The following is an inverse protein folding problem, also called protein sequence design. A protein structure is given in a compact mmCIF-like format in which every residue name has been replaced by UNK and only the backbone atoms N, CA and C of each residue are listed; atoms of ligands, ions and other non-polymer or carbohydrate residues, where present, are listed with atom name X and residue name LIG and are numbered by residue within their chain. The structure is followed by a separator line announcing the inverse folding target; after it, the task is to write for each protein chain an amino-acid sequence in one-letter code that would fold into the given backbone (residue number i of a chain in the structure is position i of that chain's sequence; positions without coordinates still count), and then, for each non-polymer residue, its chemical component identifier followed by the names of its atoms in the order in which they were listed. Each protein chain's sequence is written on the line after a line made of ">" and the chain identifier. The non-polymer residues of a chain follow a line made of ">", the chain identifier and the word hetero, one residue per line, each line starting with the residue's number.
data_IF_627901312679
#
_entry.id   IF_627901312679
#
_cell.length_a   1.000
_cell.length_b   1.000
_cell.length_c   1.000
_cell.angle_alpha   90.00
_cell.angle_beta   90.00
_cell.angle_gamma   90.00
#
_symmetry.space_group_name_H-M   'P 1'
#
loop_
_entity.id
_entity.type
_entity.pdbx_description
1 polymer ?
#
# COMPACT_ATOMS: atom_id res chain seq x y z
N UNK A 1 -41.16 -19.05 24.38
CA UNK A 1 -39.56 -19.36 23.84
C UNK A 1 -39.06 -18.49 22.76
N UNK A 2 -38.21 -17.23 23.28
CA UNK A 2 -37.56 -16.25 23.03
C UNK A 2 -36.04 -16.29 23.18
N UNK A 3 -35.05 -16.98 22.83
CA UNK A 3 -33.79 -17.36 23.06
C UNK A 3 -32.95 -15.93 22.70
N UNK A 4 -32.26 -15.14 24.22
CA UNK A 4 -31.42 -14.24 24.10
C UNK A 4 -30.21 -14.73 23.76
N UNK A 5 -29.58 -14.39 22.48
CA UNK A 5 -28.21 -14.58 22.09
C UNK A 5 -27.35 -14.31 22.50
N UNK A 6 -26.47 -14.67 23.54
CA UNK A 6 -25.51 -14.63 24.15
C UNK A 6 -24.57 -13.66 23.43
N UNK A 7 -24.26 -12.58 24.22
CA UNK A 7 -23.14 -11.21 24.21
C UNK A 7 -22.00 -11.70 24.24
N UNK A 8 -21.54 -12.62 24.02
CA UNK A 8 -20.30 -12.66 23.62
C UNK A 8 -19.28 -12.67 22.82
N UNK A 9 -19.27 -11.57 22.40
CA UNK A 9 -18.75 -11.02 20.55
C UNK A 9 -17.27 -10.73 21.23
N UNK A 10 -15.92 -11.57 20.13
CA UNK A 10 -14.99 -11.38 20.88
C UNK A 10 -14.66 -10.16 19.77
N UNK A 11 -13.61 -9.57 20.49
CA UNK A 11 -13.18 -7.84 20.31
C UNK A 11 -12.81 -8.42 18.62
N UNK A 12 -13.23 -7.56 17.33
CA UNK A 12 -13.50 -7.76 15.68
C UNK A 12 -14.18 -8.54 15.08
N UNK A 13 -15.32 -9.28 15.62
CA UNK A 13 -16.23 -9.98 14.68
C UNK A 13 -16.93 -9.58 14.53
N UNK A 14 -17.30 -8.15 14.50
CA UNK A 14 -17.94 -7.79 13.59
C UNK A 14 -17.35 -6.66 12.25
N UNK A 15 -16.16 -6.89 12.65
CA UNK A 15 -15.00 -6.63 11.63
C UNK A 15 -14.95 -8.03 10.12
N UNK A 16 -15.30 -9.52 10.96
CA UNK A 16 -14.98 -10.10 10.54
C UNK A 16 -16.53 -10.58 9.96
N UNK A 17 -17.73 -10.10 10.41
CA UNK A 17 -18.35 -10.13 9.77
C UNK A 17 -18.50 -9.31 8.07
N UNK A 18 -18.27 -8.29 7.87
CA UNK A 18 -18.05 -7.86 7.43
C UNK A 18 -17.46 -8.13 5.66
N UNK A 19 -15.76 -8.79 6.05
CA UNK A 19 -15.22 -9.75 5.07
C UNK A 19 -15.88 -11.00 4.88
N UNK A 20 -16.88 -11.53 5.34
CA UNK A 20 -17.81 -12.34 5.45
C UNK A 20 -19.01 -12.24 4.47
N UNK A 21 -19.63 -10.96 4.67
CA UNK A 21 -20.73 -10.88 3.45
C UNK A 21 -20.32 -10.49 2.56
N UNK A 22 -18.44 -10.03 2.16
CA UNK A 22 -18.56 -9.60 0.97
C UNK A 22 -18.20 -11.44 0.15
N UNK A 23 -17.58 -12.58 0.77
CA UNK A 23 -16.95 -13.75 0.64
C UNK A 23 -18.29 -15.04 0.01
N UNK A 24 -19.33 -14.46 0.89
CA UNK A 24 -20.78 -15.54 0.76
C UNK A 24 -21.35 -15.14 -0.91
N UNK A 25 -21.18 -14.08 -1.23
CA UNK A 25 -21.28 -14.12 -2.77
C UNK A 25 -20.52 -13.69 -3.81
N UNK A 26 -19.39 -14.10 -4.36
CA UNK A 26 -17.93 -13.50 -4.83
C UNK A 26 -18.98 -12.37 -5.82
N UNK A 27 -19.54 -12.98 -6.75
CA UNK A 27 -20.30 -12.54 -7.82
C UNK A 27 -21.48 -11.17 -8.03
N UNK A 28 -21.38 -11.04 -6.83
CA UNK A 28 -22.41 -9.78 -6.78
C UNK A 28 -22.10 -9.16 -5.18
N UNK A 29 -21.39 -8.13 -5.09
CA UNK A 29 -21.32 -7.05 -4.27
C UNK A 29 -22.23 -6.62 -3.60
N UNK A 30 -22.34 -6.73 -2.19
CA UNK A 30 -23.93 -6.42 -1.21
C UNK A 30 -23.96 -4.75 -1.52
N UNK A 31 -24.53 -4.73 -1.14
CA UNK A 31 -24.77 -3.06 -0.61
C UNK A 31 -24.04 -2.46 0.39
N UNK A 32 -23.86 -1.50 0.16
CA UNK A 32 -22.77 -0.78 1.82
C UNK A 32 -23.60 -1.16 3.00
N UNK A 33 -22.28 -1.57 3.67
CA UNK A 33 -23.25 -1.58 5.18
C UNK A 33 -22.68 -1.15 5.80
N UNK A 34 -23.76 0.50 6.28
CA UNK A 34 -23.23 1.68 7.19
C UNK A 34 -23.38 1.53 8.43
N UNK A 35 -24.31 0.67 8.65
CA UNK A 35 -24.20 0.05 10.33
C UNK A 35 -22.65 -0.92 10.70
N UNK A 36 -22.59 -1.49 10.61
CA UNK A 36 -21.56 -2.21 10.53
C UNK A 36 -20.32 -1.77 11.20
N UNK A 37 -20.11 -0.52 9.75
CA UNK A 37 -18.61 0.23 9.67
C UNK A 37 -18.69 1.11 10.71
N UNK A 38 -19.64 1.76 10.93
CA UNK A 38 -20.33 2.99 12.25
C UNK A 38 -19.51 1.91 13.37
N UNK A 39 -20.08 0.73 13.63
CA UNK A 39 -20.29 -0.06 14.60
C UNK A 39 -18.64 -0.41 14.68
N UNK A 40 -17.83 -0.67 13.87
CA UNK A 40 -16.72 -0.55 13.74
C UNK A 40 -15.75 0.20 14.18
N UNK A 41 -16.03 1.69 14.04
CA UNK A 41 -15.13 3.07 14.09
C UNK A 41 -15.46 2.81 15.59
N UNK A 42 -17.15 3.08 16.32
CA UNK A 42 -17.00 2.81 17.83
C UNK A 42 -16.38 1.81 18.68
N UNK A 43 -15.89 0.53 18.07
CA UNK A 43 -15.19 0.12 18.67
C UNK A 43 -13.46 0.56 18.58
N UNK A 44 -13.24 0.35 17.62
CA UNK A 44 -11.76 1.44 17.56
C UNK A 44 -11.88 2.78 18.55
N UNK A 45 -12.94 3.39 18.42
CA UNK A 45 -12.48 4.81 19.46
C UNK A 45 -12.92 4.11 20.80
N UNK A 46 -13.21 3.03 21.05
CA UNK A 46 -13.45 2.12 22.66
C UNK A 46 -12.09 1.74 23.05
N UNK A 47 -11.57 0.98 22.01
CA UNK A 47 -10.51 0.69 22.42
C UNK A 47 -9.08 1.45 22.32
N UNK A 48 -9.24 2.53 21.84
CA UNK A 48 -7.72 3.44 21.86
C UNK A 48 -8.24 4.21 22.99
N UNK A 49 -9.79 4.65 24.30
CA UNK A 49 -9.98 5.02 25.12
C UNK A 49 -9.59 4.38 26.21
N UNK A 50 -9.50 2.92 25.66
CA UNK A 50 -9.21 2.23 26.99
C UNK A 50 -8.04 2.37 27.19
N UNK A 51 -6.80 2.32 26.31
CA UNK A 51 -5.70 2.11 25.94
C UNK A 51 -4.81 3.29 26.55
N UNK A 52 -5.84 4.58 26.42
CA UNK A 52 -5.26 6.11 27.17
C UNK A 52 -5.13 5.89 28.71
N UNK A 53 -6.11 5.25 29.00
CA UNK A 53 -7.02 5.33 30.60
C UNK A 53 -5.75 4.50 31.52
N UNK A 54 -5.64 3.23 30.14
CA UNK A 54 -4.52 2.10 31.28
C UNK A 54 -3.35 2.78 31.06
N UNK A 55 -2.67 3.61 30.42
CA UNK A 55 -1.67 4.27 29.86
C UNK A 55 -0.91 5.14 31.42
N UNK A 56 -2.31 6.04 31.08
CA UNK A 56 -2.68 7.36 32.20
C UNK A 56 -2.33 6.76 33.97
N UNK A 57 -2.79 5.46 34.25
CA UNK A 57 -2.89 4.75 35.24
C UNK A 57 -1.13 3.79 35.48
N UNK A 58 -0.63 3.97 34.35
CA UNK A 58 1.02 3.29 35.14
C UNK A 58 1.48 4.34 35.78
N UNK A 59 1.31 4.99 36.41
CA UNK A 59 1.94 6.59 37.47
C UNK A 59 1.99 5.64 38.74
N UNK A 60 2.68 4.77 39.64
CA UNK A 60 3.15 4.05 40.87
C UNK A 60 3.11 2.99 40.88
N UNK A 61 2.93 2.20 39.84
CA UNK A 61 2.80 0.71 39.98
C UNK A 61 4.14 -0.11 40.17
N UNK A 62 4.14 -1.60 40.26
CA UNK A 62 5.04 -2.38 40.25
C UNK A 62 5.22 -2.23 38.62
N UNK A 63 6.92 -2.90 38.50
CA UNK A 63 7.44 -3.65 36.82
C UNK A 63 6.66 -4.19 36.69
N UNK A 64 6.19 -5.46 37.63
CA UNK A 64 5.24 -6.42 36.44
C UNK A 64 3.83 -5.65 36.44
N UNK A 65 3.45 -4.75 36.98
CA UNK A 65 2.17 -4.56 36.67
C UNK A 65 2.24 -4.00 35.17
N UNK A 66 2.83 -2.29 35.19
CA UNK A 66 3.84 -1.85 33.88
C UNK A 66 3.45 -2.90 32.83
N UNK A 67 4.41 -4.18 32.94
CA UNK A 67 4.83 -5.16 32.00
C UNK A 67 3.11 -5.73 31.49
N UNK A 68 2.01 -5.93 32.45
CA UNK A 68 0.44 -6.47 32.10
C UNK A 68 0.18 -5.45 31.37
N UNK A 69 0.23 -4.26 31.87
CA UNK A 69 -0.79 -3.13 31.30
C UNK A 69 -0.25 -2.90 30.11
N UNK A 70 0.92 -2.98 30.13
CA UNK A 70 1.55 -2.73 28.57
C UNK A 70 1.37 -4.21 27.47
N UNK A 71 1.63 -5.10 27.55
CA UNK A 71 0.97 -6.46 27.12
C UNK A 71 -0.76 -6.23 26.73
N UNK A 72 -1.07 -5.99 27.81
CA UNK A 72 -2.89 -5.83 26.86
C UNK A 72 -3.36 -4.56 26.10
N UNK A 73 -2.33 -3.31 26.41
CA UNK A 73 -2.31 -2.49 25.61
C UNK A 73 -2.16 -2.51 23.84
N UNK A 74 -0.42 -3.64 24.12
CA UNK A 74 -0.59 -4.52 23.02
C UNK A 74 -1.64 -5.14 22.09
N UNK A 75 -2.07 -6.23 22.47
CA UNK A 75 -3.35 -6.79 22.46
C UNK A 75 -4.15 -5.98 21.81
N UNK A 76 -4.63 -4.82 22.57
CA UNK A 76 -5.85 -3.70 22.34
C UNK A 76 -5.67 -3.48 21.02
N UNK A 77 -4.01 -2.83 20.58
CA UNK A 77 -3.52 -2.21 19.50
C UNK A 77 -3.64 -2.80 18.05
N UNK A 78 -3.37 -4.55 18.88
CA UNK A 78 -3.35 -5.45 17.72
C UNK A 78 -4.72 -5.52 17.02
N UNK A 79 -5.77 -5.78 18.08
CA UNK A 79 -7.04 -5.84 17.49
C UNK A 79 -7.85 -4.46 16.58
N UNK A 80 -6.99 -3.20 17.15
CA UNK A 80 -7.48 -2.00 16.17
C UNK A 80 -7.16 -1.99 15.04
N UNK A 81 -5.67 -2.57 14.84
CA UNK A 81 -4.84 -2.74 13.17
C UNK A 81 -6.44 -3.73 12.21
N UNK A 82 -6.36 -4.98 13.18
CA UNK A 82 -7.09 -5.84 12.63
C UNK A 82 -8.53 -5.35 12.12
N UNK A 83 -9.38 -4.53 13.29
CA UNK A 83 -10.38 -3.98 12.63
C UNK A 83 -10.38 -3.02 11.58
N UNK A 84 -9.65 -2.29 11.51
CA UNK A 84 -8.74 -1.18 10.21
C UNK A 84 -8.52 -2.09 9.21
N UNK A 85 -7.99 -2.99 9.21
CA UNK A 85 -7.41 -3.65 7.97
C UNK A 85 -8.55 -4.60 7.19
N UNK A 86 -9.74 -5.09 8.27
CA UNK A 86 -10.75 -5.31 8.01
C UNK A 86 -11.93 -4.50 6.95
N UNK A 87 -11.54 -3.33 7.87
CA UNK A 87 -12.78 -2.20 6.91
C UNK A 87 -12.26 -1.53 5.42
N UNK A 88 -10.72 -2.03 5.69
CA UNK A 88 -9.82 -0.68 4.99
C UNK A 88 -10.59 -2.20 3.62
N UNK A 89 -10.28 -3.21 3.60
CA UNK A 89 -10.76 -4.58 2.77
C UNK A 89 -12.07 -4.89 1.91
N UNK A 90 -12.99 -4.36 3.17
CA UNK A 90 -14.30 -4.10 2.90
C UNK A 90 -14.86 -2.32 1.55
N UNK A 91 -14.07 -1.60 2.14
CA UNK A 91 -13.99 -0.22 1.36
C UNK A 91 -13.61 -0.46 -0.13
N UNK A 92 -12.65 -1.35 0.11
CA UNK A 92 -11.86 -1.63 -1.27
C UNK A 92 -12.02 -2.64 -2.35
N UNK A 93 -13.07 -3.82 -1.72
CA UNK A 93 -13.94 -4.46 -2.85
C UNK A 93 -14.98 -3.68 -2.69
N UNK A 94 -15.44 -2.87 -2.12
CA UNK A 94 -16.85 -1.93 -2.48
C UNK A 94 -16.09 -0.91 -3.44
N UNK A 95 -15.22 -0.09 -4.18
CA UNK A 95 -14.54 0.67 -5.24
C UNK A 95 -15.28 -0.19 -6.19
N UNK A 96 -15.34 0.47 -7.04
CA UNK A 96 -15.66 -0.15 -8.68
C UNK A 96 -14.20 -0.18 -9.44
N UNK A 97 -14.09 -1.86 -9.43
CA UNK A 97 -12.44 -1.79 -9.91
C UNK A 97 -12.41 -1.30 -11.29
N UNK A 98 -11.57 -1.11 -12.20
CA UNK A 98 -11.49 -0.42 -13.58
C UNK A 98 -12.09 -0.93 -14.20
N UNK A 99 -13.22 -0.29 -15.30
CA UNK A 99 -13.49 -1.14 -16.13
C UNK A 99 -12.95 -2.09 -17.29
N UNK A 100 -13.60 -3.24 -17.26
CA UNK A 100 -12.38 -4.37 -17.78
C UNK A 100 -12.08 -3.49 -19.62
N UNK A 101 -11.54 -3.99 -19.89
CA UNK A 101 -11.17 -3.74 -21.69
C UNK A 101 -12.51 -4.28 -22.72
N UNK A 102 -12.81 -5.51 -22.57
CA UNK A 102 -14.02 -6.09 -22.82
C UNK A 102 -15.03 -5.23 -22.79
N UNK A 103 -15.71 -4.69 -21.46
CA UNK A 103 -16.92 -3.91 -21.52
C UNK A 103 -16.34 -1.89 -22.27
N UNK A 104 -15.55 -1.66 -21.95
CA UNK A 104 -15.02 -0.61 -22.57
C UNK A 104 -15.12 -0.77 -23.91
N UNK A 105 -14.76 -2.16 -24.98
CA UNK A 105 -15.22 -1.79 -26.57
C UNK A 105 -16.59 -1.98 -26.05
N UNK A 106 -17.30 -2.75 -25.82
CA UNK A 106 -18.85 -3.00 -25.68
C UNK A 106 -19.47 -1.51 -25.59
N UNK A 107 -19.29 -0.45 -24.79
CA UNK A 107 -19.84 0.36 -24.53
C UNK A 107 -19.69 1.53 -25.96
N UNK A 108 -18.32 1.34 -26.18
CA UNK A 108 -17.83 2.01 -28.24
C UNK A 108 -19.12 2.25 -28.62
N UNK A 109 -19.28 0.47 -28.91
CA UNK A 109 -19.48 -0.19 -29.93
C UNK A 109 -21.31 0.26 -30.27
N UNK A 110 -21.76 -0.25 -28.62
CA UNK A 110 -23.29 0.33 -28.55
C UNK A 110 -23.58 1.75 -28.74
N UNK A 111 -22.25 2.64 -28.89
CA UNK A 111 -23.41 3.70 -28.79
C UNK A 111 -22.76 4.50 -30.40
N UNK A 112 -21.47 4.37 -31.36
CA UNK A 112 -21.12 4.21 -32.32
C UNK A 112 -21.79 3.55 -33.59
N UNK A 113 -22.78 2.17 -33.43
CA UNK A 113 -23.82 1.88 -33.98
C UNK A 113 -24.95 2.64 -34.28
N UNK A 114 -25.55 2.21 -35.57
CA UNK A 114 -26.53 3.52 -36.10
C UNK A 114 -27.67 3.20 -35.33
N UNK A 115 -28.02 2.28 -34.33
CA UNK A 115 -28.90 2.24 -33.17
C UNK A 115 -29.04 3.37 -32.29
N UNK A 116 -27.35 3.90 -32.08
CA UNK A 116 -26.66 5.14 -31.20
C UNK A 116 -27.52 5.20 -29.98
N UNK A 117 -27.17 4.56 -29.14
CA UNK A 117 -27.82 3.69 -28.18
C UNK A 117 -27.47 4.82 -26.92
N UNK A 118 -28.58 5.35 -25.88
CA UNK A 118 -28.09 6.72 -25.03
C UNK A 118 -27.42 6.18 -24.24
N UNK A 119 -26.45 7.42 -23.71
CA UNK A 119 -25.67 6.42 -21.87
C UNK A 119 -25.99 5.97 -21.03
N UNK A 120 -27.66 6.42 -20.98
CA UNK A 120 -28.32 5.81 -19.78
C UNK A 120 -28.48 4.75 -20.17
N UNK A 121 -29.14 4.05 -21.30
CA UNK A 121 -29.90 2.63 -21.91
C UNK A 121 -28.08 1.63 -21.65
N UNK A 122 -27.01 2.39 -21.91
CA UNK A 122 -25.84 1.43 -22.32
C UNK A 122 -25.43 0.98 -20.75
N UNK A 123 -25.82 1.98 -19.53
CA UNK A 123 -25.04 2.24 -18.38
C UNK A 123 -26.69 0.97 -17.46
N UNK A 124 -27.42 0.91 -18.50
CA UNK A 124 -28.63 -0.10 -17.89
C UNK A 124 -28.32 -1.62 -18.46
N UNK A 125 -27.86 -1.47 -19.36
CA UNK A 125 -27.64 -2.74 -20.28
C UNK A 125 -26.54 -3.44 -19.91
N UNK A 126 -25.42 -2.50 -19.28
CA UNK A 126 -23.83 -3.06 -18.90
C UNK A 126 -23.69 -3.15 -17.09
N UNK A 127 -24.98 -2.50 -16.76
CA UNK A 127 -24.73 -2.32 -15.12
C UNK A 127 -23.63 -1.65 -14.31
N UNK A 128 -23.35 -0.58 -15.14
CA UNK A 128 -22.25 0.63 -14.93
C UNK A 128 -23.11 1.67 -14.53
N UNK A 129 -22.67 2.59 -13.49
CA UNK A 129 -22.64 4.37 -13.54
C UNK A 129 -22.90 5.07 -14.71
N UNK A 130 -23.86 5.68 -15.53
CA UNK A 130 -23.55 6.21 -16.58
C UNK A 130 -22.63 7.19 -17.04
N UNK A 131 -22.17 7.75 -15.36
CA UNK A 131 -21.17 8.75 -15.80
C UNK A 131 -19.81 8.35 -16.00
N UNK A 132 -19.52 6.75 -15.09
CA UNK A 132 -18.84 6.18 -15.63
C UNK A 132 -18.62 5.43 -17.28
N UNK A 133 -19.95 4.70 -17.55
CA UNK A 133 -19.99 4.76 -19.02
C UNK A 133 -19.29 5.86 -19.90
N UNK A 134 -19.97 7.13 -19.62
CA UNK A 134 -19.57 8.38 -20.59
C UNK A 134 -18.10 8.37 -19.94
N UNK A 135 -17.59 8.05 -19.03
CA UNK A 135 -15.81 8.07 -18.71
C UNK A 135 -15.30 7.41 -19.56
N UNK A 136 -15.32 6.35 -19.60
CA UNK A 136 -14.94 5.07 -20.57
C UNK A 136 -15.15 5.14 -21.92
N UNK A 137 -16.22 5.79 -22.27
CA UNK A 137 -16.83 6.28 -23.98
C UNK A 137 -15.42 7.56 -24.33
N UNK A 138 -15.77 8.39 -23.87
CA UNK A 138 -14.40 9.17 -24.00
C UNK A 138 -12.85 8.93 -23.41
N UNK A 139 -12.49 8.05 -23.02
CA UNK A 139 -10.97 7.56 -22.65
C UNK A 139 -10.74 6.55 -23.64
N UNK A 140 -12.04 6.13 -24.01
CA UNK A 140 -11.43 4.96 -25.10
C UNK A 140 -11.19 5.99 -26.77
N UNK A 141 -12.32 6.58 -26.78
CA UNK A 141 -12.04 7.88 -28.25
C UNK A 141 -11.29 8.79 -27.78
N UNK A 142 -10.71 8.80 -26.81
CA UNK A 142 -9.48 9.96 -26.62
C UNK A 142 -8.43 9.57 -26.07
N UNK A 143 -7.61 9.06 -26.52
CA UNK A 143 -6.41 7.85 -25.32
C UNK A 143 -5.44 8.37 -25.18
N UNK A 144 -5.13 9.35 -25.58
CA UNK A 144 -4.83 10.60 -25.28
C UNK A 144 -4.47 10.97 -23.63
N UNK A 145 -4.43 10.18 -22.47
CA UNK A 145 -4.40 10.35 -21.64
C UNK A 145 -2.76 10.28 -21.09
N UNK A 146 -2.35 10.97 -20.79
CA UNK A 146 -0.70 11.31 -20.10
C UNK A 146 -0.89 10.54 -19.30
N UNK A 147 -0.31 9.16 -18.89
CA UNK A 147 -0.16 9.11 -17.50
C UNK A 147 0.47 9.98 -16.47
N UNK A 148 -0.72 10.49 -15.51
CA UNK A 148 0.02 10.98 -14.36
C UNK A 148 1.49 10.86 -14.55
N UNK A 149 2.47 12.19 -14.46
CA UNK A 149 3.94 12.14 -14.10
C UNK A 149 3.84 11.74 -12.70
N UNK A 150 4.72 10.91 -12.46
CA UNK A 150 5.44 10.95 -10.82
C UNK A 150 5.47 12.55 -10.36
N UNK A 151 6.03 12.39 -9.38
CA UNK A 151 6.89 13.43 -8.42
C UNK A 151 8.17 13.77 -9.57
N UNK A 152 8.05 15.00 -9.40
CA UNK A 152 9.39 15.51 -10.44
C UNK A 152 10.55 15.47 -10.17
N UNK A 153 11.78 14.62 -10.13
CA UNK A 153 12.89 14.27 -9.64
C UNK A 153 13.48 15.43 -8.54
N UNK A 154 14.45 15.22 -7.88
CA UNK A 154 15.09 16.37 -7.20
C UNK A 154 16.91 16.57 -7.85
N UNK A 155 16.72 15.82 -9.00
CA UNK A 155 18.22 15.73 -9.66
C UNK A 155 18.15 16.42 -10.99
N UNK A 156 18.38 16.93 -11.57
CA UNK A 156 18.82 17.43 -13.25
C UNK A 156 19.50 16.65 -14.17
N UNK A 157 19.48 16.18 -15.03
CA UNK A 157 19.69 15.77 -15.59
C UNK A 157 21.81 16.22 -15.97
N UNK A 158 21.72 17.34 -15.87
CA UNK A 158 23.19 18.16 -15.77
C UNK A 158 24.03 17.12 -14.70
N UNK A 159 23.30 17.63 -13.57
CA UNK A 159 23.33 16.95 -12.19
C UNK A 159 23.99 15.71 -12.11
N UNK A 160 23.04 14.47 -12.68
CA UNK A 160 23.06 13.18 -13.04
C UNK A 160 24.60 13.54 -13.74
N UNK A 161 24.75 13.76 -15.03
CA UNK A 161 26.39 13.53 -15.90
C UNK A 161 27.18 14.52 -14.90
N UNK A 162 26.89 14.85 -14.22
CA UNK A 162 28.29 15.48 -13.38
C UNK A 162 28.61 14.51 -12.09
N UNK A 163 27.58 13.83 -11.34
CA UNK A 163 27.77 13.06 -10.61
C UNK A 163 28.41 11.77 -11.58
N UNK A 164 28.02 11.19 -12.53
CA UNK A 164 28.53 9.98 -13.14
C UNK A 164 29.53 10.59 -13.56
N UNK A 165 30.29 11.62 -14.04
CA UNK A 165 31.42 12.07 -14.24
C UNK A 165 32.73 11.99 -13.42
N UNK A 166 32.30 12.42 -12.00
CA UNK A 166 33.07 12.70 -10.89
C UNK A 166 33.54 10.89 -10.77
N UNK A 167 32.21 9.97 -10.52
CA UNK A 167 32.52 8.51 -10.31
C UNK A 167 33.79 8.13 -11.10
N UNK A 168 33.86 8.65 -12.58
CA UNK A 168 34.23 7.88 -13.90
C UNK A 168 35.86 8.56 -13.34
N UNK A 169 36.01 10.11 -13.19
CA UNK A 169 37.33 10.43 -13.16
C UNK A 169 38.02 9.65 -11.72
N UNK A 170 37.18 9.58 -10.89
CA UNK A 170 37.77 8.77 -9.39
C UNK A 170 36.90 7.88 -9.16
N UNK A 171 37.45 6.55 -9.12
CA UNK A 171 36.52 5.65 -9.29
C UNK A 171 36.53 5.03 -7.75
N UNK A 172 37.08 6.30 -6.75
CA UNK A 172 37.43 5.21 -5.34
C UNK A 172 36.63 6.39 -4.54
N UNK A 173 36.17 7.65 -4.93
CA UNK A 173 35.08 8.54 -4.60
C UNK A 173 33.84 7.78 -4.09
N UNK A 174 33.31 8.13 -2.71
CA UNK A 174 32.31 7.53 -2.32
C UNK A 174 31.18 8.75 -2.60
N UNK A 175 30.19 8.39 -2.84
CA UNK A 175 28.54 9.16 -2.59
C UNK A 175 28.39 10.05 -1.98
N UNK A 176 28.96 10.27 -0.19
CA UNK A 176 29.21 11.16 0.30
C UNK A 176 29.75 12.40 -0.32
N UNK A 177 31.17 12.28 -0.81
CA UNK A 177 32.17 12.83 -0.96
C UNK A 177 32.04 13.13 -2.45
N UNK A 178 31.27 12.35 -2.90
CA UNK A 178 30.48 13.29 -4.22
C UNK A 178 29.38 14.67 -4.76
N UNK A 179 28.81 13.98 -3.00
CA UNK A 179 27.87 15.19 -3.27
C UNK A 179 28.39 16.68 -2.23
N UNK A 180 29.49 16.30 -1.57
CA UNK A 180 30.02 17.93 -0.86
C UNK A 180 31.17 18.08 -1.97
N UNK A 181 31.60 17.43 -2.97
CA UNK A 181 32.40 18.05 -3.93
C UNK A 181 31.41 19.15 -5.39
N UNK A 182 30.34 18.20 -5.00
CA UNK A 182 29.70 19.13 -6.10
C UNK A 182 28.54 20.45 -5.78
N UNK A 183 28.71 20.30 -3.90
CA UNK A 183 27.83 20.76 -3.26
C UNK A 183 25.85 20.71 -3.41
N UNK A 184 25.70 19.79 -3.41
CA UNK A 184 24.26 19.05 -3.99
C UNK A 184 23.43 18.64 -2.57
N UNK A 185 23.33 20.52 -1.38
CA UNK A 185 23.32 19.75 -0.66
C UNK A 185 21.71 20.07 -0.17
N UNK A 186 20.73 19.82 -1.17
CA UNK A 186 19.75 19.95 -1.37
C UNK A 186 19.11 18.49 -1.58
N UNK A 187 20.08 17.69 -1.69
CA UNK A 187 19.81 16.29 -2.26
C UNK A 187 20.21 15.21 -1.18
N UNK A 188 19.80 14.30 -0.54
CA UNK A 188 20.27 13.32 0.05
C UNK A 188 21.24 12.03 -0.85
N UNK A 189 22.20 11.64 0.30
CA UNK A 189 23.33 10.91 -0.13
C UNK A 189 22.53 9.61 -0.92
N UNK A 190 21.79 9.23 -0.70
CA UNK A 190 20.95 7.99 -0.71
C UNK A 190 20.58 8.50 -2.45
N UNK A 191 20.06 9.87 -2.65
CA UNK A 191 19.89 10.42 -4.52
C UNK A 191 21.10 10.05 -5.15
N UNK A 192 22.26 10.78 -4.78
CA UNK A 192 23.37 10.25 -5.69
C UNK A 192 23.72 8.63 -5.64
N UNK A 193 23.53 8.18 -4.75
CA UNK A 193 23.56 6.88 -5.34
C UNK A 193 22.65 5.93 -5.70
N UNK A 194 21.44 6.39 -5.89
CA UNK A 194 20.79 5.98 -6.93
C UNK A 194 20.94 6.55 -8.66
N UNK A 195 21.53 8.07 -8.49
CA UNK A 195 21.77 8.14 -9.75
C UNK A 195 23.36 7.46 -10.43
N UNK A 196 23.96 6.87 -9.06
CA UNK A 196 24.94 6.39 -9.89
C UNK A 196 24.64 4.61 -10.47
N UNK A 197 23.87 4.45 -9.32
CA UNK A 197 22.59 2.83 -10.14
C UNK A 197 22.54 3.00 -11.12
N UNK A 198 21.81 3.56 -11.24
CA UNK A 198 21.41 4.03 -13.21
C UNK A 198 21.75 4.28 -13.68
N UNK A 199 23.25 4.77 -13.97
CA UNK A 199 24.43 4.41 -14.97
C UNK A 199 25.09 3.61 -14.75
N UNK A 200 24.87 2.16 -13.78
CA UNK A 200 25.45 0.78 -13.46
C UNK A 200 26.76 1.16 -13.02
N UNK A 201 27.03 2.62 -12.20
CA UNK A 201 28.15 2.43 -11.35
C UNK A 201 27.87 2.69 -9.97
N UNK A 202 27.87 0.98 -9.54
CA UNK A 202 27.73 0.49 -8.06
C UNK A 202 28.58 -0.10 -7.45
N UNK A 203 29.16 0.05 -6.31
CA UNK A 203 29.91 -0.56 -5.46
C UNK A 203 29.28 -2.32 -5.31
N UNK A 204 29.97 -2.96 -5.71
CA UNK A 204 30.34 -4.63 -5.38
C UNK A 204 30.93 -4.83 -3.90
N UNK A 205 30.26 -5.78 -3.32
CA UNK A 205 31.02 -6.13 -1.80
C UNK A 205 31.53 -7.51 -2.88
N UNK A 206 32.60 -7.63 -2.01
CA UNK A 206 33.59 -9.10 -2.12
C UNK A 206 32.57 -10.16 -1.71
N UNK A 207 33.00 -11.12 -2.86
CA UNK A 207 32.31 -12.65 -2.70
C UNK A 207 33.15 -12.93 -1.00
N UNK A 208 32.23 -13.30 -0.39
CA UNK A 208 32.96 -13.48 1.24
C UNK A 208 33.10 -15.32 0.64
N UNK A 209 34.49 -15.66 0.84
CA UNK A 209 35.27 -16.66 -0.11
C UNK A 209 34.28 -17.75 1.48
N UNK A 210 33.75 -19.09 0.53
CA UNK A 210 33.28 -20.17 1.34
C UNK A 210 34.89 -20.23 2.50
N UNK A 211 33.89 -20.51 3.35
CA UNK A 211 35.40 -21.02 4.70
C UNK A 211 35.81 -21.84 4.23
N UNK A 212 36.94 -22.22 3.90
CA UNK A 212 38.09 -23.33 3.38
C UNK A 212 38.43 -24.19 4.98
N UNK A 213 37.67 -25.02 4.73
CA UNK A 213 37.85 -26.06 5.96
C UNK A 213 39.66 -25.81 6.30
N UNK A 214 39.68 -26.36 7.54
CA UNK A 214 41.24 -26.22 7.90
C UNK A 214 42.17 -27.30 7.20
N UNK A 215 41.26 -28.68 7.24
CA UNK A 215 42.04 -29.67 6.57
C UNK A 215 42.40 -29.07 4.73
N UNK A 216 41.79 -28.69 4.34
CA UNK A 216 41.66 -27.89 2.54
C UNK A 216 43.00 -26.78 2.59
N UNK A 217 43.15 -26.50 3.43
CA UNK A 217 44.42 -25.39 3.78
C UNK A 217 45.44 -25.87 3.80
N UNK A 218 45.77 -27.16 4.64
CA UNK A 218 46.88 -27.62 5.40
C UNK A 218 47.29 -28.36 3.63
N UNK A 219 46.24 -29.31 2.99
CA UNK A 219 47.25 -29.86 1.95
C UNK A 219 47.02 -29.28 1.00
N UNK A 220 47.39 -27.69 0.79
CA UNK A 220 47.41 -27.18 -0.60
C UNK A 220 48.60 -26.26 0.00
N UNK A 221 49.22 -26.56 0.93
CA UNK A 221 50.64 -25.71 1.43
C UNK A 221 52.09 -26.82 1.54
N UNK A 222 51.73 -27.64 0.64
CA UNK A 222 52.81 -28.63 0.54
C UNK A 222 53.11 -28.79 -0.98
#
# INVERSE_FOLDING_TARGET
>A
MSSSFSSNATIGDTALELVRELHDNPDIIPPYNEALIKKCAEQITDLYDTNMKALLEIRGGTASEEEKTMTMVRARQAAIERIKQCCCAYIQEMRPKSIDQVTERLIVRLHDTDERWSFTRIADHVGIPKESVRDAYHRQKNPKVHKKDGRKRKTSGRVDRMIARKSRENPKLTAPEIREELKLDDITVRTVQNRLIEVGLFGRRPAEKPFISPKNVKEHQN
#
